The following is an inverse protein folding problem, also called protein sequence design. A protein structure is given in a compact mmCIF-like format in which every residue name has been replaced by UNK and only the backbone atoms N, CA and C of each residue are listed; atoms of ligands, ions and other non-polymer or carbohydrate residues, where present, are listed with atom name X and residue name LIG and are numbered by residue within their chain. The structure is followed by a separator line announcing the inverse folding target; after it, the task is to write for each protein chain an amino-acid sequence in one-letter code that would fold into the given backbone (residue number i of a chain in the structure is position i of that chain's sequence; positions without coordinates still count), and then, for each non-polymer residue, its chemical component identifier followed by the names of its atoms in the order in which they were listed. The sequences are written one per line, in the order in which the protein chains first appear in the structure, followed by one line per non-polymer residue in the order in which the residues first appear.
data_IF_795835809187
#
_entry.id   IF_795835809187
#
_cell.length_a   1.000
_cell.length_b   1.000
_cell.length_c   1.000
_cell.angle_alpha   90.00
_cell.angle_beta   90.00
_cell.angle_gamma   90.00
#
_symmetry.space_group_name_H-M   'P 1'
#
loop_
_entity.id
_entity.type
_entity.pdbx_description
1 polymer ?
#
# COMPACT_ATOMS: atom_id res chain seq x y z
N UNK A 1 19.27 -3.25 -3.94
CA UNK A 1 18.15 -2.71 -3.56
C UNK A 1 17.25 -2.67 -2.35
N UNK A 2 17.11 -1.33 -2.44
CA UNK A 2 16.82 -0.89 -0.62
C UNK A 2 15.42 -0.65 -1.32
N UNK A 3 14.19 -0.89 -0.53
CA UNK A 3 12.86 -0.08 -0.08
C UNK A 3 12.62 -0.31 0.89
N UNK A 4 13.32 0.09 2.22
CA UNK A 4 12.36 0.44 3.28
C UNK A 4 12.42 1.64 3.83
N UNK A 5 11.53 2.27 3.34
CA UNK A 5 10.59 3.69 3.86
C UNK A 5 10.22 4.04 2.78
N UNK A 6 8.77 3.74 2.91
CA UNK A 6 7.73 3.82 1.44
C UNK A 6 6.88 5.42 1.69
N UNK A 7 7.43 6.49 1.42
CA UNK A 7 6.93 7.53 2.01
C UNK A 7 7.25 8.51 0.64
N UNK A 8 7.49 8.42 -0.37
CA UNK A 8 7.46 9.44 -1.66
C UNK A 8 6.62 8.86 -2.72
N UNK A 9 5.70 8.15 -2.58
CA UNK A 9 4.96 7.45 -3.77
C UNK A 9 3.99 8.06 -4.36
N UNK A 10 2.90 8.92 -3.14
CA UNK A 10 2.09 9.87 -3.11
C UNK A 10 2.08 11.65 -3.24
N UNK A 11 1.98 12.32 -3.86
CA UNK A 11 2.03 13.62 -3.76
C UNK A 11 1.57 13.96 -2.37
N UNK A 12 0.71 13.50 -1.66
CA UNK A 12 0.52 13.46 -0.25
C UNK A 12 1.56 13.12 0.91
N UNK A 13 2.06 12.03 0.75
CA UNK A 13 2.68 11.61 1.91
C UNK A 13 3.92 12.28 1.33
N UNK A 14 4.68 13.26 0.06
CA UNK A 14 6.06 13.78 0.34
C UNK A 14 5.17 15.39 0.54
N UNK A 15 4.39 15.98 0.17
CA UNK A 15 4.02 16.96 1.16
C UNK A 15 4.09 16.98 2.40
N UNK A 16 3.67 16.10 3.16
CA UNK A 16 3.47 15.61 4.81
C UNK A 16 5.12 15.20 4.90
N UNK A 17 5.73 14.73 4.14
CA UNK A 17 7.34 14.73 4.63
C UNK A 17 8.05 16.16 4.83
N UNK A 18 7.50 16.79 3.63
CA UNK A 18 8.09 18.45 3.42
C UNK A 18 7.40 19.65 4.69
N UNK A 19 6.38 19.06 5.16
CA UNK A 19 5.82 20.02 6.18
C UNK A 19 6.81 19.20 7.50
N UNK A 20 7.04 18.45 7.89
CA UNK A 20 7.66 17.99 8.72
C UNK A 20 8.96 18.65 9.09
N UNK A 21 10.45 18.42 7.70
CA UNK A 21 10.51 19.47 7.08
C UNK A 21 11.32 20.70 7.52
N UNK A 22 10.00 21.47 6.95
CA UNK A 22 9.54 22.80 7.32
C UNK A 22 8.76 23.04 9.19
N UNK A 23 8.75 22.51 9.93
CA UNK A 23 8.43 22.49 11.31
C UNK A 23 9.67 21.67 12.06
N UNK A 24 10.78 21.21 11.74
CA UNK A 24 12.16 21.25 11.91
C UNK A 24 13.12 22.27 11.82
N UNK A 25 12.89 23.03 10.70
CA UNK A 25 13.88 24.09 10.46
C UNK A 25 12.72 25.13 11.53
N UNK A 26 11.83 25.35 11.76
CA UNK A 26 11.38 26.70 12.87
C UNK A 26 11.96 26.63 14.04
N UNK A 27 11.80 25.03 14.40
CA UNK A 27 12.77 24.35 15.64
C UNK A 27 14.09 24.61 15.79
N UNK A 28 15.14 24.13 14.43
CA UNK A 28 16.52 24.66 14.24
C UNK A 28 16.38 26.33 14.39
N UNK A 29 15.97 27.29 13.89
CA UNK A 29 15.67 28.89 14.39
C UNK A 29 15.28 28.71 15.89
N UNK A 30 14.65 28.36 16.24
CA UNK A 30 14.43 28.50 17.87
C UNK A 30 15.83 27.78 19.05
N UNK A 31 16.74 27.60 18.19
CA UNK A 31 17.67 26.97 18.65
C UNK A 31 17.37 25.77 19.88
N UNK A 32 16.39 24.82 19.32
CA UNK A 32 16.10 23.61 19.70
C UNK A 32 17.54 22.55 19.61
N UNK A 33 17.69 21.95 20.44
CA UNK A 33 18.69 20.13 19.99
C UNK A 33 18.05 19.56 18.89
N UNK A 34 19.41 18.62 18.02
CA UNK A 34 18.45 17.82 17.55
C UNK A 34 17.73 16.40 18.15
N UNK A 35 17.88 16.52 19.32
CA UNK A 35 17.48 15.10 19.94
C UNK A 35 16.04 15.52 20.44
N UNK A 36 15.64 16.96 21.05
CA UNK A 36 14.44 17.69 21.35
C UNK A 36 13.64 17.41 19.76
N UNK A 37 14.18 18.04 18.58
CA UNK A 37 13.58 17.71 17.49
C UNK A 37 12.93 16.34 16.76
N UNK A 38 14.00 15.32 17.29
CA UNK A 38 13.77 14.27 16.84
C UNK A 38 12.89 13.45 17.41
N UNK A 39 12.71 13.56 18.87
CA UNK A 39 11.42 13.34 20.15
C UNK A 39 10.34 13.73 19.17
N UNK A 40 10.12 15.02 19.36
CA UNK A 40 9.12 16.06 18.88
C UNK A 40 8.02 15.31 17.73
N UNK A 41 9.14 15.19 16.46
CA UNK A 41 8.51 14.78 15.13
C UNK A 41 8.66 13.60 15.15
N UNK A 42 8.76 12.57 15.99
CA UNK A 42 9.10 11.12 15.95
C UNK A 42 10.13 10.51 14.91
N UNK A 43 10.90 11.19 14.21
CA UNK A 43 11.98 11.13 13.15
C UNK A 43 13.54 9.99 14.15
N UNK A 44 14.32 9.73 13.18
CA UNK A 44 15.77 9.71 13.64
C UNK A 44 16.56 10.79 13.78
N UNK A 45 17.24 10.94 15.34
CA UNK A 45 18.41 11.92 14.90
C UNK A 45 19.07 11.93 13.79
N UNK A 46 19.30 10.78 13.18
CA UNK A 46 20.16 10.86 11.90
C UNK A 46 19.29 11.44 10.89
N UNK A 47 18.36 11.68 10.89
CA UNK A 47 18.01 12.74 9.97
C UNK A 47 17.71 13.79 10.01
N UNK A 48 17.33 14.40 11.21
CA UNK A 48 17.46 15.36 11.93
C UNK A 48 18.37 16.32 11.52
N UNK A 49 19.79 15.35 11.91
CA UNK A 49 21.58 15.58 11.87
C UNK A 49 21.55 16.36 10.30
N UNK A 50 21.02 15.37 9.35
CA UNK A 50 20.96 15.84 7.68
C UNK A 50 20.42 17.18 7.86
N UNK A 51 19.59 17.30 8.27
CA UNK A 51 18.54 18.27 8.00
C UNK A 51 19.14 19.80 8.50
N UNK A 52 19.36 19.56 9.66
CA UNK A 52 20.14 20.62 10.14
C UNK A 52 21.36 21.13 9.07
N UNK A 53 22.35 20.12 9.12
CA UNK A 53 23.56 20.92 7.77
C UNK A 53 22.97 21.74 6.64
N UNK A 54 22.01 20.49 5.85
CA UNK A 54 21.08 21.30 4.84
C UNK A 54 20.59 22.24 4.69
N UNK A 55 20.25 22.94 5.82
CA UNK A 55 19.41 24.00 6.66
C UNK A 55 20.46 25.50 7.02
N UNK A 56 21.67 24.28 7.66
CA UNK A 56 22.95 25.91 7.85
C UNK A 56 23.26 25.89 6.70
N UNK A 57 23.81 25.14 5.70
CA UNK A 57 24.32 25.77 4.25
C UNK A 57 22.91 26.01 3.55
N UNK A 58 22.05 26.27 2.99
CA UNK A 58 20.97 26.72 2.41
C UNK A 58 19.37 27.12 3.06
N UNK A 59 19.53 27.04 4.44
CA UNK A 59 18.31 27.58 5.52
C UNK A 59 17.16 27.18 4.93
N UNK A 60 15.69 27.35 5.01
CA UNK A 60 14.59 26.54 4.68
C UNK A 60 14.78 25.94 3.22
N UNK A 61 15.15 26.67 2.25
CA UNK A 61 15.10 26.02 0.93
C UNK A 61 15.86 24.89 0.73
N UNK A 62 17.30 24.20 1.55
CA UNK A 62 17.83 22.97 1.41
C UNK A 62 17.04 22.18 1.84
N UNK A 63 15.66 22.20 2.66
CA UNK A 63 14.93 21.60 3.24
C UNK A 63 13.52 21.37 2.49
N UNK A 64 13.71 22.02 1.10
CA UNK A 64 12.54 21.40 0.25
C UNK A 64 12.35 20.19 -0.43
N UNK A 65 11.35 19.63 -0.84
CA UNK A 65 11.82 18.31 -2.02
C UNK A 65 12.32 18.78 -3.18
N UNK A 66 13.08 17.97 -3.42
CA UNK A 66 13.53 18.36 -4.78
C UNK A 66 12.33 18.04 -5.95
N UNK A 67 11.64 17.48 -5.48
CA UNK A 67 10.12 16.59 -6.13
C UNK A 67 10.78 14.60 -6.02
N UNK A 68 10.03 14.43 -7.05
CA UNK A 68 10.64 12.81 -7.19
C UNK A 68 11.82 12.53 -8.07
N UNK A 69 12.19 11.18 -7.67
CA UNK A 69 13.41 11.14 -8.20
C UNK A 69 13.62 10.85 -9.57
N UNK A 70 12.11 10.38 -10.07
CA UNK A 70 12.02 10.10 -11.57
C UNK A 70 10.78 10.80 -12.21
N UNK A 71 10.59 11.20 -13.04
CA UNK A 71 8.94 11.47 -14.07
C UNK A 71 8.35 10.10 -14.41
N UNK A 72 7.15 9.66 -13.78
CA UNK A 72 6.05 8.98 -14.60
C UNK A 72 6.50 8.45 -15.71
N UNK A 73 6.35 7.54 -16.19
CA UNK A 73 6.74 7.01 -17.93
C UNK A 73 5.15 6.97 -18.70
N UNK A 74 4.56 7.21 -17.48
CA UNK A 74 3.30 7.63 -18.51
C UNK A 74 2.60 8.82 -18.06
N UNK A 75 2.39 10.24 -18.89
CA UNK A 75 1.99 11.44 -18.13
C UNK A 75 0.44 11.15 -17.86
N UNK A 76 0.08 12.28 -16.88
CA UNK A 76 -1.14 12.23 -16.17
C UNK A 76 -2.57 12.11 -17.12
N UNK A 77 -1.96 12.93 -18.81
CA UNK A 77 -3.11 13.31 -19.88
C UNK A 77 -3.35 11.47 -20.14
N UNK A 78 -2.09 10.96 -20.11
CA UNK A 78 -2.07 9.47 -20.60
C UNK A 78 -2.80 8.34 -20.10
N UNK A 79 -2.97 8.54 -18.37
CA UNK A 79 -3.27 8.19 -17.52
C UNK A 79 -4.72 8.04 -17.35
N UNK A 80 -5.17 9.18 -17.42
CA UNK A 80 -6.64 9.28 -17.53
C UNK A 80 -7.49 8.47 -18.48
N UNK A 81 -6.76 8.69 -20.06
CA UNK A 81 -6.79 7.96 -21.14
C UNK A 81 -7.01 5.98 -20.13
N UNK A 82 -5.90 5.80 -19.95
CA UNK A 82 -5.81 4.04 -19.45
C UNK A 82 -6.54 4.19 -18.54
N UNK A 83 -7.27 4.85 -17.87
CA UNK A 83 -8.60 4.69 -16.82
C UNK A 83 -9.80 4.50 -17.49
N UNK A 84 -10.29 5.28 -18.43
CA UNK A 84 -11.20 5.07 -19.46
C UNK A 84 -11.30 3.64 -19.99
N UNK A 85 -10.03 3.47 -20.53
CA UNK A 85 -9.83 1.67 -21.09
C UNK A 85 -10.00 0.76 -20.27
N UNK A 86 -9.52 1.23 -19.10
CA UNK A 86 -9.78 0.18 -17.73
C UNK A 86 -10.98 -0.36 -17.31
N UNK A 87 -11.79 0.90 -17.26
CA UNK A 87 -13.30 1.12 -17.50
C UNK A 87 -14.11 0.61 -18.37
N UNK A 88 -13.92 0.24 -19.60
CA UNK A 88 -14.52 -0.63 -20.71
C UNK A 88 -14.37 -2.02 -19.57
N UNK A 89 -13.36 -2.38 -19.35
CA UNK A 89 -13.27 -3.68 -18.57
C UNK A 89 -12.76 -4.37 -19.42
N UNK A 90 -12.05 -5.71 -18.85
CA UNK A 90 -11.01 -6.91 -19.77
C UNK A 90 -11.66 -7.63 -21.00
N UNK A 91 -12.54 -7.79 -20.98
CA UNK A 91 -13.70 -8.69 -22.24
C UNK A 91 -13.81 -7.82 -23.30
N UNK A 92 -13.97 -6.28 -23.31
CA UNK A 92 -13.87 -5.27 -24.32
C UNK A 92 -12.58 -5.21 -24.93
N UNK A 93 -11.63 -5.62 -24.76
CA UNK A 93 -9.65 -5.69 -25.26
C UNK A 93 -10.14 -7.32 -25.31
N UNK A 94 -10.73 -7.89 -25.42
CA UNK A 94 -10.47 -9.37 -26.08
C UNK A 94 -9.92 -10.41 -25.07
N UNK A 95 -9.83 -10.26 -23.39
CA UNK A 95 -9.85 -11.20 -22.68
C UNK A 95 -11.41 -12.32 -21.80
N UNK A 96 -11.18 -13.43 -21.90
CA UNK A 96 -12.31 -14.07 -21.20
C UNK A 96 -12.95 -13.98 -19.66
N UNK A 97 -12.41 -13.05 -19.09
CA UNK A 97 -13.01 -12.55 -17.81
C UNK A 97 -12.60 -11.36 -17.34
N UNK A 98 -13.69 -10.65 -16.39
CA UNK A 98 -13.44 -9.36 -15.85
C UNK A 98 -12.39 -9.03 -14.93
N UNK A 99 -11.40 -9.63 -15.41
CA UNK A 99 -10.12 -9.71 -13.97
C UNK A 99 -9.03 -8.91 -14.71
N UNK A 100 -8.68 -7.77 -14.27
CA UNK A 100 -7.55 -6.74 -14.51
C UNK A 100 -6.54 -7.57 -13.76
N UNK A 101 -5.55 -8.00 -14.96
CA UNK A 101 -3.80 -8.30 -14.09
C UNK A 101 -2.91 -7.30 -14.77
N UNK A 102 -1.46 -7.08 -13.78
CA UNK A 102 -0.63 -6.61 -14.03
C UNK A 102 0.01 -6.58 -15.32
N UNK A 103 -0.53 -7.88 -15.58
CA UNK A 103 0.28 -8.32 -17.29
C UNK A 103 -0.63 -7.98 -18.53
N UNK A 104 -1.89 -8.59 -18.28
CA UNK A 104 -3.08 -7.94 -19.04
C UNK A 104 -3.31 -6.06 -19.37
N UNK A 105 -2.69 -5.46 -18.00
CA UNK A 105 -2.25 -3.53 -17.97
C UNK A 105 -1.51 -3.32 -18.72
N UNK A 106 -0.14 -4.22 -18.63
CA UNK A 106 0.89 -3.86 -19.32
C UNK A 106 0.68 -4.42 -21.00
N UNK A 107 -0.09 -5.34 -21.44
CA UNK A 107 -0.28 -5.82 -22.80
C UNK A 107 -1.75 -4.47 -23.27
N UNK A 108 -2.40 -3.84 -22.70
CA UNK A 108 -2.93 -2.85 -22.75
C UNK A 108 -1.84 -1.53 -23.35
N UNK A 109 -1.32 -0.95 -22.31
CA UNK A 109 -0.38 -0.12 -22.53
C UNK A 109 0.25 0.00 -23.77
N UNK A 110 1.46 -1.26 -24.12
CA UNK A 110 1.55 -1.44 -25.54
C UNK A 110 0.92 -0.98 -26.55
N UNK A 111 -0.40 -1.59 -26.38
CA UNK A 111 -1.32 -1.59 -27.59
C UNK A 111 -2.08 -0.26 -27.63
N UNK A 112 -2.28 0.89 -26.99
CA UNK A 112 -2.76 1.80 -26.90
C UNK A 112 -1.68 3.03 -26.75
N UNK A 113 -0.51 2.66 -26.55
CA UNK A 113 0.83 3.36 -25.97
C UNK A 113 1.75 3.76 -26.70
N UNK A 114 1.73 2.70 -26.85
CA UNK A 114 3.09 1.86 -27.77
C UNK A 114 4.68 1.88 -26.67
N UNK A 115 4.29 1.99 -25.23
CA UNK A 115 5.42 2.08 -24.31
C UNK A 115 5.55 0.80 -23.56
N UNK A 116 6.63 0.36 -23.41
CA UNK A 116 7.00 -0.28 -22.28
C UNK A 116 6.66 -0.54 -20.81
N UNK A 117 6.97 -0.51 -20.50
CA UNK A 117 6.42 -0.39 -18.74
C UNK A 117 6.98 -2.34 -18.26
N UNK A 118 7.63 -1.97 -16.65
CA UNK A 118 7.50 -3.40 -15.85
C UNK A 118 6.38 -3.46 -15.22
N UNK A 119 6.33 -4.35 -14.73
CA UNK A 119 4.85 -4.48 -14.07
C UNK A 119 5.09 -3.79 -12.39
N UNK A 120 6.03 -3.75 -12.20
CA UNK A 120 6.25 -2.87 -10.82
C UNK A 120 6.11 -1.67 -11.13
N UNK A 121 6.52 -1.20 -11.87
CA UNK A 121 6.32 0.12 -12.50
C UNK A 121 4.73 0.46 -12.73
N UNK A 122 4.09 -0.35 -13.35
CA UNK A 122 2.68 -0.23 -13.33
C UNK A 122 1.99 -0.70 -11.78
N UNK A 123 2.50 -1.17 -11.29
CA UNK A 123 1.51 -1.40 -9.70
C UNK A 123 1.91 -0.16 -8.78
N UNK A 124 2.59 0.49 -8.95
CA UNK A 124 3.50 1.57 -8.49
C UNK A 124 2.64 2.61 -9.14
N UNK A 125 2.85 2.84 -10.23
CA UNK A 125 1.58 3.66 -11.17
C UNK A 125 0.55 3.77 -10.93
N UNK A 126 -0.22 2.65 -10.28
CA UNK A 126 -1.72 2.15 -10.44
C UNK A 126 -1.98 3.05 -9.43
N UNK A 127 -1.36 2.38 -7.88
CA UNK A 127 -1.18 2.98 -6.67
C UNK A 127 -1.04 4.17 -6.60
N UNK A 128 -0.49 5.02 -7.00
CA UNK A 128 -0.39 6.03 -7.10
C UNK A 128 -1.79 6.91 -7.42
N UNK A 129 -2.28 6.75 -8.33
CA UNK A 129 -3.72 7.11 -8.66
C UNK A 129 -5.05 6.65 -7.87
N UNK A 130 -4.59 5.94 -7.10
CA UNK A 130 -5.77 5.03 -6.01
C UNK A 130 -5.99 3.85 -5.94
N UNK A 131 -5.37 3.18 -7.12
CA UNK A 131 -5.95 1.85 -7.49
C UNK A 131 -5.14 1.26 -6.48
N UNK A 132 -6.30 0.02 -6.14
CA UNK A 132 -6.05 -1.19 -5.28
C UNK A 132 -6.27 -2.63 -5.66
N UNK A 133 -5.16 -3.66 -5.39
CA UNK A 133 -5.78 -4.85 -5.07
C UNK A 133 -6.80 -5.09 -4.66
N UNK A 134 -7.72 -5.50 -5.45
CA UNK A 134 -8.88 -6.04 -5.41
C UNK A 134 -8.84 -7.86 -6.08
N UNK A 135 -9.43 -8.19 -4.96
CA UNK A 135 -9.38 -9.94 -4.86
C UNK A 135 -10.87 -9.83 -5.29
N UNK A 136 -10.97 -10.76 -5.98
CA UNK A 136 -12.67 -10.74 -6.99
C UNK A 136 -13.43 -12.09 -5.52
N UNK A 137 -14.29 -11.76 -4.68
CA UNK A 137 -15.14 -12.71 -3.88
C UNK A 137 -15.53 -13.69 -4.75
N UNK A 138 -14.97 -14.84 -4.18
CA UNK A 138 -14.98 -16.03 -4.51
C UNK A 138 -17.20 -16.04 -3.87
N UNK A 139 -17.09 -16.32 -5.07
CA UNK A 139 -18.76 -16.39 -5.75
C UNK A 139 -18.98 -17.40 -6.35
N UNK A 140 -19.81 -18.81 -6.18
CA UNK A 140 -20.42 -19.24 -7.40
C UNK A 140 -21.68 -18.40 -8.23
N UNK A 141 -21.74 -18.47 -9.83
CA UNK A 141 -22.52 -17.59 -9.80
C UNK A 141 -23.97 -17.93 -9.80
N UNK A 142 -23.59 -19.75 -9.55
CA UNK A 142 -25.38 -20.33 -9.29
C UNK A 142 -25.84 -20.07 -7.75
N UNK A 143 -25.27 -19.24 -6.92
CA UNK A 143 -25.53 -19.67 -5.71
C UNK A 143 -26.56 -18.45 -5.43
N UNK A 144 -28.03 -19.38 -5.56
CA UNK A 144 -28.86 -18.79 -5.02
C UNK A 144 -29.34 -18.33 -3.36
N UNK A 145 -29.39 -16.80 -3.25
CA UNK A 145 -29.45 -16.38 -1.41
C UNK A 145 -30.83 -16.93 -0.83
N UNK A 146 -31.86 -17.61 -1.84
CA UNK A 146 -33.34 -18.36 -1.20
C UNK A 146 -32.48 -19.41 -0.68
N UNK A 147 -32.44 -20.31 -1.60
CA UNK A 147 -31.74 -21.57 -1.36
C UNK A 147 -31.07 -21.43 0.26
N UNK A 148 -29.65 -20.44 0.04
CA UNK A 148 -28.72 -20.72 1.16
C UNK A 148 -30.02 -20.56 2.89
N UNK A 149 -30.33 -19.03 2.12
CA UNK A 149 -31.20 -18.61 3.70
C UNK A 149 -32.47 -19.53 4.00
N UNK A 150 -32.80 -20.78 3.23
CA UNK A 150 -34.02 -21.58 3.65
C UNK A 150 -32.85 -22.97 4.54
N UNK A 151 -32.05 -23.07 3.53
CA UNK A 151 -30.81 -24.16 4.39
C UNK A 151 -30.68 -24.13 5.86
N UNK A 152 -29.99 -22.61 6.05
CA UNK A 152 -29.63 -22.41 7.14
C UNK A 152 -30.69 -22.03 8.23
N UNK A 153 -32.15 -21.52 7.70
CA UNK A 153 -32.69 -21.70 8.79
C UNK A 153 -33.58 -23.43 9.42
N UNK A 154 -33.40 -24.22 8.18
CA UNK A 154 -34.09 -25.44 8.33
C UNK A 154 -33.07 -26.11 8.74
N UNK A 155 -31.48 -26.54 7.89
CA UNK A 155 -30.79 -27.84 7.91
C UNK A 155 -29.19 -27.35 9.00
N UNK A 156 -29.48 -26.13 9.18
CA UNK A 156 -28.44 -25.76 10.30
C UNK A 156 -28.00 -26.48 11.68
N UNK A 157 -29.15 -26.48 12.07
CA UNK A 157 -29.12 -27.01 13.50
C UNK A 157 -28.66 -28.39 13.67
N UNK A 158 -28.92 -29.51 12.41
CA UNK A 158 -29.06 -30.60 12.51
C UNK A 158 -27.68 -31.21 11.71
N UNK A 159 -26.82 -29.87 11.26
CA UNK A 159 -25.35 -30.44 10.51
C UNK A 159 -24.45 -30.10 11.71
N UNK A 160 -24.57 -28.96 12.56
CA UNK A 160 -23.59 -27.84 13.45
C UNK A 160 -23.49 -29.30 14.52
N UNK A 161 -22.16 -30.03 14.69
CA UNK A 161 -21.81 -30.46 15.57
C UNK A 161 -21.68 -29.71 16.59
N UNK A 162 -21.83 -29.77 17.91
CA UNK A 162 -21.99 -29.37 19.28
C UNK A 162 -20.03 -29.26 19.73
N UNK A 163 -19.98 -27.74 19.30
CA UNK A 163 -18.39 -27.71 19.52
C UNK A 163 -17.43 -28.17 20.88
N UNK A 164 -17.06 -29.58 20.84
CA UNK A 164 -15.90 -29.68 21.97
C UNK A 164 -15.47 -28.25 22.32
N UNK A 165 -16.28 -28.26 23.61
CA UNK A 165 -15.37 -27.54 24.68
C UNK A 165 -14.03 -28.07 25.08
N UNK A 166 -12.66 -27.44 24.50
CA UNK A 166 -11.35 -27.99 24.62
C UNK A 166 -11.64 -28.47 26.34
N UNK A 167 -11.82 -29.31 26.41
CA UNK A 167 -11.14 -29.75 28.14
C UNK A 167 -9.76 -29.78 28.28
N UNK A 168 -9.25 -28.80 29.81
CA UNK A 168 -8.30 -28.58 30.24
C UNK A 168 -6.86 -29.84 29.95
N UNK A 169 -6.28 -29.45 28.46
CA UNK A 169 -5.10 -30.43 28.36
C UNK A 169 -3.87 -30.55 29.72
N UNK A 170 -4.22 -32.08 30.03
CA UNK A 170 -3.95 -32.68 30.79
C UNK A 170 -2.17 -32.25 30.93
N UNK A 171 -1.71 -31.07 31.80
CA UNK A 171 0.06 -30.82 31.87
C UNK A 171 0.32 -31.89 32.90
N UNK A 172 0.56 -33.09 32.76
CA UNK A 172 1.89 -34.12 33.11
C UNK A 172 3.20 -33.24 33.31
N UNK A 173 3.30 -32.98 34.64
CA UNK A 173 5.25 -32.41 35.13
C UNK A 173 6.07 -33.57 34.79
N UNK A 174 6.63 -33.90 33.87
CA UNK A 174 7.46 -34.59 34.19
C UNK A 174 9.04 -34.09 34.95
N UNK A 175 8.96 -34.52 36.09
CA UNK A 175 9.90 -34.40 36.62
C UNK A 175 10.84 -35.08 36.19
N UNK A 176 12.41 -33.97 36.25
CA UNK A 176 13.52 -34.33 35.93
C UNK A 176 14.01 -35.44 36.99
N UNK A 177 14.39 -36.37 36.89
CA UNK A 177 15.51 -37.55 37.41
C UNK A 177 16.47 -37.21 37.41
N UNK A 178 17.13 -36.59 39.18
CA UNK A 178 18.50 -36.42 39.51
C UNK A 178 19.26 -37.73 39.17
N UNK A 179 20.46 -37.95 38.64
CA UNK A 179 21.68 -38.31 38.93
C UNK A 179 23.26 -37.13 38.76
#
# INVERSE_FOLDING_TARGET
MRYLQGGGLTPERQAFRERIRMEAAERFGAGASNAEVAKDLRVSVRSVQRWRRAWQDAGTDGLRSVGPVSLPKLSEKLFEVLEQELAKGPVAHGWPDQSWTLARIKTLIGRRFHKSMMLSAIAQMLHRHGFSHQVPGRRAVERNEEAVTGWVKEAWSQVETPWRRSGPGCASRTKPASR
#
